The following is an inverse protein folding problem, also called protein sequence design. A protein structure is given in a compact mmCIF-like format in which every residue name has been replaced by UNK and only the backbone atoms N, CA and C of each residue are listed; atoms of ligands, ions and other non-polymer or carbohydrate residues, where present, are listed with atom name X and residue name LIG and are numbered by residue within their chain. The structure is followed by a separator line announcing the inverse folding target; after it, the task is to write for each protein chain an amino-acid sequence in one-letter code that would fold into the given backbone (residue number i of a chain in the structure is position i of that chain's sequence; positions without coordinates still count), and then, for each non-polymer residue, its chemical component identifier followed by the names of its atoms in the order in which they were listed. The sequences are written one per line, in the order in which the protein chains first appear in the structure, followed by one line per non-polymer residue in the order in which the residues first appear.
data_IF_536667560327
#
_entry.id   IF_536667560327
#
_cell.length_a   1.000
_cell.length_b   1.000
_cell.length_c   1.000
_cell.angle_alpha   90.00
_cell.angle_beta   90.00
_cell.angle_gamma   90.00
#
_symmetry.space_group_name_H-M   'P 1'
#
loop_
_entity.id
_entity.type
_entity.pdbx_description
1 polymer ?
#
# COMPACT_ATOMS: atom_id res chain seq x y z
N UNK A 1 13.53 5.42 -8.92
CA UNK A 1 13.28 4.44 -8.29
C UNK A 1 13.13 2.93 -8.73
N UNK A 2 14.03 2.13 -8.71
CA UNK A 2 13.97 0.54 -9.05
C UNK A 2 13.71 0.04 -8.18
N UNK A 3 12.49 -1.00 -7.93
CA UNK A 3 12.23 -2.29 -7.04
C UNK A 3 12.29 -3.60 -7.17
N UNK A 4 13.28 -3.98 -5.97
CA UNK A 4 13.18 -5.62 -5.85
C UNK A 4 11.95 -5.94 -5.19
N UNK A 5 11.36 -6.75 -5.67
CA UNK A 5 9.81 -7.69 -4.62
C UNK A 5 10.59 -9.07 -4.38
N UNK A 6 10.60 -8.91 -2.90
CA UNK A 6 10.98 -10.40 -2.13
C UNK A 6 9.59 -10.68 -1.31
N UNK A 7 8.35 -11.71 -1.49
CA UNK A 7 7.60 -11.74 -1.20
C UNK A 7 6.62 -13.53 -0.84
N UNK A 8 5.96 -13.51 -0.31
CA UNK A 8 5.28 -14.65 -0.06
C UNK A 8 3.93 -14.43 -0.06
N UNK A 9 2.89 -15.19 -0.62
CA UNK A 9 1.52 -15.34 -0.79
C UNK A 9 0.56 -14.48 -1.35
N UNK A 10 -0.57 -14.11 -1.33
CA UNK A 10 -1.16 -13.37 -2.09
C UNK A 10 -1.15 -11.72 -1.91
N UNK A 11 -0.61 -11.75 -1.10
CA UNK A 11 -0.45 -10.32 -0.04
C UNK A 11 0.34 -9.15 -1.16
N UNK A 12 1.80 -10.31 -1.44
CA UNK A 12 2.86 -9.79 -2.35
C UNK A 12 2.23 -9.86 -3.81
N UNK A 13 1.63 -10.80 -4.26
CA UNK A 13 1.02 -11.14 -5.74
C UNK A 13 -0.01 -9.76 -5.53
N UNK A 14 -1.06 -9.65 -4.99
CA UNK A 14 -1.86 -8.36 -5.35
C UNK A 14 -1.00 -6.99 -5.40
N UNK A 15 -0.35 -6.86 -4.68
CA UNK A 15 0.74 -5.44 -4.72
C UNK A 15 1.54 -5.24 -5.74
N UNK A 16 2.12 -6.46 -6.64
CA UNK A 16 2.96 -6.67 -7.94
C UNK A 16 1.87 -6.62 -9.36
N UNK A 17 0.52 -6.98 -8.47
CA UNK A 17 -0.17 -6.90 -9.91
C UNK A 17 -0.93 -5.53 -9.89
N UNK A 18 -0.96 -4.88 -8.89
CA UNK A 18 -1.62 -2.94 -8.47
C UNK A 18 -0.55 -2.26 -10.02
N UNK A 19 1.48 -2.76 -9.02
CA UNK A 19 2.14 -1.92 -9.75
C UNK A 19 2.35 -1.97 -11.45
N UNK A 20 2.16 -3.52 -11.70
CA UNK A 20 2.18 -3.80 -13.22
C UNK A 20 0.60 -3.27 -13.61
N UNK A 21 0.26 -3.18 -13.20
CA UNK A 21 -1.56 -2.70 -13.48
C UNK A 21 -1.75 -4.03 -14.78
N UNK A 22 -1.39 -4.79 -15.19
CA UNK A 22 -2.46 -5.86 -15.95
C UNK A 22 -3.76 -5.68 -15.65
N UNK A 23 -4.05 -6.07 -17.07
CA UNK A 23 -5.88 -6.22 -17.52
C UNK A 23 -6.66 -6.89 -16.63
N UNK A 24 -6.32 -7.56 -15.84
CA UNK A 24 -7.44 -8.68 -15.15
C UNK A 24 -6.88 -8.62 -13.55
N UNK A 25 -5.94 -7.49 -13.19
CA UNK A 25 -5.81 -7.41 -11.78
C UNK A 25 -7.02 -7.11 -11.13
N UNK A 26 -7.53 -6.13 -11.13
CA UNK A 26 -8.83 -5.73 -10.69
C UNK A 26 -10.15 -6.43 -11.02
N UNK A 27 -10.46 -7.24 -10.33
CA UNK A 27 -11.73 -7.86 -10.85
C UNK A 27 -13.35 -7.39 -9.95
N UNK A 28 -13.16 -6.27 -8.77
CA UNK A 28 -13.83 -6.13 -8.54
C UNK A 28 -15.36 -5.77 -8.86
N UNK A 29 -15.23 -5.11 -10.36
CA UNK A 29 -16.95 -4.70 -10.67
C UNK A 29 -16.89 -5.86 -11.67
N UNK A 30 -16.65 -6.61 -12.33
CA UNK A 30 -16.88 -8.10 -12.50
C UNK A 30 -17.18 -7.55 -14.58
N UNK A 31 -18.75 -7.69 -14.69
CA UNK A 31 -19.27 -7.30 -15.70
C UNK A 31 -19.43 -6.13 -15.85
N UNK A 32 -19.34 -5.15 -14.78
CA UNK A 32 -19.80 -3.71 -15.15
C UNK A 32 -18.56 -3.11 -14.83
N UNK A 33 -17.30 -3.56 -15.16
CA UNK A 33 -16.33 -2.95 -15.15
C UNK A 33 -15.93 -2.02 -16.68
N UNK A 34 -15.53 -0.58 -16.52
CA UNK A 34 -14.79 0.02 -17.42
C UNK A 34 -13.62 0.32 -17.89
N UNK A 35 -12.69 -0.19 -17.24
CA UNK A 35 -11.77 -0.54 -17.28
C UNK A 35 -10.83 1.08 -16.86
N UNK A 36 -11.48 1.34 -16.01
CA UNK A 36 -10.94 2.97 -15.13
C UNK A 36 -9.53 3.02 -14.52
N UNK A 37 -8.77 1.61 -14.33
CA UNK A 37 -6.91 1.75 -14.68
C UNK A 37 -6.58 1.48 -16.14
N UNK A 38 -7.26 1.42 -17.20
CA UNK A 38 -6.40 1.41 -18.21
C UNK A 38 -6.04 2.58 -18.69
N UNK A 39 -5.08 2.79 -17.99
CA UNK A 39 -3.95 4.04 -17.53
C UNK A 39 -2.56 3.28 -17.79
N UNK A 40 -2.10 4.25 -19.14
CA UNK A 40 -0.08 3.61 -19.01
C UNK A 40 0.52 4.21 -17.67
N UNK A 41 -0.01 5.49 -17.26
CA UNK A 41 1.15 6.26 -16.51
C UNK A 41 0.68 5.55 -14.62
N UNK A 42 0.06 4.36 -14.95
CA UNK A 42 0.05 3.06 -13.29
C UNK A 42 0.68 1.83 -14.26
N UNK A 43 1.66 1.93 -15.24
CA UNK A 43 2.20 0.77 -15.27
C UNK A 43 3.52 1.18 -14.77
N UNK A 44 4.16 0.69 -13.70
CA UNK A 44 5.13 0.15 -13.15
C UNK A 44 6.17 -0.80 -13.67
N UNK A 45 6.11 -1.35 -14.32
CA UNK A 45 7.04 -2.75 -14.91
C UNK A 45 8.16 -2.46 -15.03
N UNK A 46 8.80 -1.51 -15.73
CA UNK A 46 9.65 -0.96 -16.11
C UNK A 46 10.87 -0.73 -14.27
N UNK A 47 10.27 -0.45 -13.40
CA UNK A 47 10.71 -0.11 -12.40
C UNK A 47 10.68 -1.10 -11.38
N UNK A 48 10.06 -2.40 -11.88
CA UNK A 48 10.27 -3.67 -11.33
C UNK A 48 12.19 -4.65 -11.67
N UNK A 49 12.76 -4.22 -11.09
CA UNK A 49 14.02 -4.81 -11.83
C UNK A 49 13.98 -6.40 -11.35
N UNK A 50 12.93 -6.86 -10.63
CA UNK A 50 13.40 -8.72 -9.83
C UNK A 50 12.10 -8.85 -8.88
N UNK A 51 11.97 -10.43 -9.03
CA UNK A 51 11.35 -10.77 -7.81
C UNK A 51 12.05 -11.91 -7.26
N UNK A 52 11.53 -12.03 -6.09
CA UNK A 52 11.87 -13.31 -5.43
C UNK A 52 10.96 -14.04 -4.48
N UNK A 53 10.38 -14.86 -4.63
CA UNK A 53 9.55 -15.83 -3.46
C UNK A 53 10.27 -17.24 -3.01
N UNK A 54 10.53 -16.99 -1.40
CA UNK A 54 10.76 -18.34 -0.66
C UNK A 54 9.92 -19.24 -0.77
N UNK A 55 10.67 -20.31 -0.75
CA UNK A 55 10.14 -22.07 -1.28
C UNK A 55 9.44 -21.88 -0.03
N UNK A 56 8.42 -22.95 -0.87
CA UNK A 56 7.17 -23.14 0.57
C UNK A 56 7.23 -24.67 1.47
N UNK A 57 6.48 -24.67 2.28
CA UNK A 57 6.89 -25.39 3.39
C UNK A 57 7.91 -25.18 4.31
N UNK A 58 8.24 -23.83 4.58
CA UNK A 58 9.20 -23.85 5.35
C UNK A 58 8.88 -24.13 6.54
N UNK A 59 9.76 -25.00 7.62
CA UNK A 59 9.67 -24.94 9.29
C UNK A 59 9.29 -23.76 10.02
N UNK A 60 9.14 -23.81 11.14
CA UNK A 60 8.99 -22.56 11.65
C UNK A 60 9.76 -21.65 12.21
N UNK A 61 11.32 -22.42 12.25
CA UNK A 61 12.34 -22.10 12.89
C UNK A 61 13.65 -22.83 11.75
N UNK A 62 14.45 -21.35 11.10
CA UNK A 62 15.45 -21.98 10.17
C UNK A 62 16.73 -22.12 10.18
N UNK A 63 17.86 -23.19 10.96
CA UNK A 63 19.02 -23.01 11.53
C UNK A 63 19.84 -22.20 9.93
N UNK A 64 19.79 -22.68 9.28
CA UNK A 64 20.47 -21.62 7.99
C UNK A 64 19.48 -20.50 7.09
N UNK A 65 18.99 -19.73 7.57
CA UNK A 65 18.26 -18.77 6.60
C UNK A 65 18.93 -18.39 5.53
N UNK A 66 20.19 -18.18 4.87
CA UNK A 66 20.78 -17.51 4.12
C UNK A 66 21.24 -18.67 2.74
N UNK A 67 20.30 -19.74 3.29
CA UNK A 67 20.40 -21.05 1.88
C UNK A 67 18.58 -20.26 1.02
N UNK A 68 17.91 -19.76 1.88
CA UNK A 68 16.97 -19.42 1.35
C UNK A 68 16.55 -17.77 0.99
N UNK A 69 17.44 -17.49 0.71
CA UNK A 69 18.28 -16.12 0.56
C UNK A 69 17.45 -15.93 -1.01
N UNK A 70 17.04 -15.17 -2.07
CA UNK A 70 17.11 -14.64 -3.27
C UNK A 70 19.02 -14.94 -3.38
N UNK A 71 19.23 -16.49 -4.96
CA UNK A 71 20.44 -15.83 -5.16
C UNK A 71 21.51 -15.07 -5.47
N UNK A 72 20.66 -14.03 -6.00
CA UNK A 72 21.22 -12.79 -6.63
C UNK A 72 19.91 -11.66 -6.07
N UNK A 73 20.56 -10.47 -5.59
CA UNK A 73 19.72 -9.22 -5.05
C UNK A 73 19.66 -8.95 -5.81
N UNK A 74 19.84 -8.15 -7.35
CA UNK A 74 19.70 -7.38 -8.31
C UNK A 74 19.96 -5.61 -7.92
N UNK A 75 20.85 -5.08 -7.96
CA UNK A 75 20.61 -3.94 -8.16
C UNK A 75 19.91 -2.88 -7.83
N UNK A 76 19.17 -2.14 -6.59
CA UNK A 76 17.67 -1.49 -6.48
C UNK A 76 18.23 -0.63 -5.62
N UNK A 77 16.77 0.33 -5.55
CA UNK A 77 16.88 1.74 -4.43
C UNK A 77 16.02 0.97 -3.56
N UNK A 78 15.13 0.49 -3.91
CA UNK A 78 13.44 -0.34 -2.75
C UNK A 78 13.55 -1.26 -2.61
N UNK A 79 13.63 -2.50 -1.97
CA UNK A 79 13.07 -3.62 -1.73
C UNK A 79 11.96 -3.35 -1.01
N UNK A 80 10.59 -4.00 -1.26
CA UNK A 80 9.62 -5.06 -0.93
C UNK A 80 9.75 -6.38 0.11
N UNK A 81 10.01 -6.37 1.15
CA UNK A 81 10.21 -7.51 1.74
C UNK A 81 8.69 -7.85 2.27
N UNK A 82 7.85 -9.08 1.95
CA UNK A 82 6.48 -9.40 2.23
C UNK A 82 6.19 -10.07 2.45
N UNK A 83 5.41 -10.44 3.77
CA UNK A 83 5.17 -12.04 4.10
C UNK A 83 6.46 -13.31 4.08
N UNK A 84 7.63 -12.87 4.18
CA UNK A 84 8.64 -13.85 4.07
C UNK A 84 8.98 -14.18 5.54
N UNK A 85 9.45 -15.52 5.02
CA UNK A 85 9.74 -16.19 7.02
C UNK A 85 10.48 -15.66 7.56
N UNK A 86 9.85 -15.27 9.28
CA UNK A 86 11.18 -14.42 9.95
C UNK A 86 12.11 -14.18 9.63
N UNK A 87 13.26 -15.82 10.35
CA UNK A 87 14.71 -15.43 9.70
C UNK A 87 14.96 -15.45 8.59
N UNK A 88 14.24 -15.94 7.33
CA UNK A 88 14.58 -14.99 5.71
C UNK A 88 14.65 -13.57 6.01
N UNK A 89 13.81 -12.58 6.92
CA UNK A 89 13.23 -11.26 6.43
C UNK A 89 14.66 -10.82 7.07
N UNK A 90 15.12 -11.39 8.13
CA UNK A 90 16.29 -10.69 8.94
C UNK A 90 17.41 -10.92 8.51
N UNK A 91 17.57 -11.11 7.85
CA UNK A 91 19.07 -11.82 7.02
C UNK A 91 19.03 -10.45 5.66
N UNK A 92 18.23 -9.98 5.11
CA UNK A 92 17.61 -9.41 3.81
C UNK A 92 18.49 -7.85 3.97
N UNK A 93 18.59 -6.97 5.30
CA UNK A 93 19.41 -6.11 5.24
C UNK A 93 20.85 -5.92 5.20
N UNK A 94 21.44 -6.74 5.16
CA UNK A 94 23.09 -7.52 5.23
C UNK A 94 23.52 -8.01 3.54
N UNK A 95 22.27 -8.52 2.68
CA UNK A 95 21.66 -8.55 1.55
C UNK A 95 22.03 -6.95 0.70
N UNK A 96 20.75 -6.46 1.16
CA UNK A 96 20.16 -5.61 0.46
C UNK A 96 21.56 -4.31 0.60
N UNK A 97 22.22 -3.86 1.63
CA UNK A 97 23.25 -3.01 1.28
C UNK A 97 24.55 -4.03 0.62
N UNK A 98 24.81 -4.61 -0.03
CA UNK A 98 25.51 -4.80 -0.89
C UNK A 98 25.09 -4.51 -2.59
N UNK A 99 23.93 -4.48 -2.24
CA UNK A 99 22.24 -4.60 -3.43
C UNK A 99 22.26 -3.08 -3.77
N UNK A 100 23.08 -1.58 -3.10
CA UNK A 100 22.63 -0.77 -3.01
C UNK A 100 21.28 -0.24 -2.31
N UNK A 101 20.71 -1.26 -1.83
CA UNK A 101 19.83 -0.91 -1.58
C UNK A 101 19.35 0.57 -0.32
N UNK A 102 18.35 1.54 -0.29
CA UNK A 102 18.18 2.58 0.25
C UNK A 102 16.83 2.49 1.10
N UNK A 103 15.98 1.91 0.35
CA UNK A 103 14.81 1.59 1.55
C UNK A 103 14.44 0.03 1.87
N UNK A 104 13.94 -0.01 2.72
CA UNK A 104 13.14 -1.52 2.72
C UNK A 104 11.66 -1.01 3.57
N UNK A 105 10.72 -1.47 2.68
CA UNK A 105 9.68 -1.52 3.33
C UNK A 105 9.03 -2.80 3.61
N UNK A 106 8.75 -3.43 5.02
CA UNK A 106 8.43 -4.58 5.52
C UNK A 106 6.88 -4.79 6.11
N UNK A 107 5.72 -4.41 4.98
CA UNK A 107 4.62 -3.79 5.33
C UNK A 107 3.47 -5.16 5.41
N UNK A 108 2.72 -5.27 7.16
CA UNK A 108 2.52 -5.81 7.89
C UNK A 108 0.51 -5.90 7.54
N UNK A 109 -0.02 -7.05 6.93
CA UNK A 109 -0.88 -7.39 6.64
C UNK A 109 -1.53 -8.41 7.62
N UNK A 110 -0.78 -9.12 8.25
CA UNK A 110 -1.38 -10.24 9.08
C UNK A 110 -0.61 -9.84 10.66
N UNK A 111 -1.26 -9.97 11.64
CA UNK A 111 -1.17 -9.56 13.22
C UNK A 111 -0.24 -10.42 13.76
N UNK A 112 0.41 -11.47 13.12
CA UNK A 112 1.35 -12.33 13.88
C UNK A 112 2.40 -12.34 12.88
N UNK A 113 2.47 -12.24 11.71
CA UNK A 113 3.89 -12.27 10.87
C UNK A 113 5.30 -11.54 11.45
N UNK A 114 4.81 -10.05 11.61
CA UNK A 114 6.10 -8.87 11.71
C UNK A 114 6.02 -8.62 13.42
N UNK A 115 6.47 -9.41 14.51
CA UNK A 115 6.34 -8.81 15.49
C UNK A 115 7.22 -7.81 15.95
N UNK A 116 6.58 -6.87 17.47
CA UNK A 116 7.49 -5.80 17.55
C UNK A 116 8.68 -5.92 17.66
N UNK A 117 9.25 -7.18 18.87
CA UNK A 117 10.57 -7.40 18.98
C UNK A 117 11.51 -7.66 17.29
N UNK A 118 10.72 -8.54 16.40
CA UNK A 118 11.63 -8.93 15.24
C UNK A 118 11.09 -7.22 14.16
N UNK A 119 10.08 -6.57 14.50
CA UNK A 119 10.34 -5.20 13.80
C UNK A 119 11.47 -3.95 14.07
N UNK A 120 11.94 -4.24 15.75
CA UNK A 120 13.12 -3.79 16.13
C UNK A 120 14.27 -4.31 15.66
N UNK A 121 14.23 -5.18 15.79
CA UNK A 121 15.53 -6.22 15.72
C UNK A 121 16.19 -5.81 14.03
N UNK A 122 15.24 -5.84 12.61
CA UNK A 122 15.18 -5.39 11.64
C UNK A 122 15.46 -3.66 11.45
N UNK A 123 14.83 -3.22 12.09
CA UNK A 123 15.23 -1.71 12.26
C UNK A 123 16.62 -1.50 12.47
N UNK A 124 16.80 -2.18 13.64
CA UNK A 124 18.79 -1.71 13.96
C UNK A 124 19.53 -2.52 12.80
N UNK A 125 19.44 -3.34 12.56
CA UNK A 125 19.74 -4.12 10.92
C UNK A 125 19.88 -2.84 10.09
N UNK A 126 18.79 -2.30 9.41
CA UNK A 126 18.43 -1.34 9.08
C UNK A 126 19.77 -0.07 8.85
N UNK A 127 19.06 0.84 9.95
CA UNK A 127 20.08 1.51 10.59
C UNK A 127 21.63 1.20 10.42
N UNK A 128 22.24 -0.10 11.09
CA UNK A 128 23.72 0.02 10.91
C UNK A 128 23.80 -0.33 9.34
N UNK A 129 23.15 -0.92 8.82
CA UNK A 129 23.35 -0.77 7.18
C UNK A 129 23.44 0.25 6.50
N UNK A 130 22.64 1.50 6.79
CA UNK A 130 22.60 2.79 6.24
C UNK A 130 21.76 2.81 5.10
N UNK A 131 20.44 2.05 5.87
CA UNK A 131 19.01 1.47 4.46
C UNK A 131 17.87 2.03 6.28
N UNK A 132 16.88 2.93 5.29
CA UNK A 132 15.89 3.40 5.56
C UNK A 132 14.58 2.69 5.81
N UNK A 133 14.32 2.44 6.54
CA UNK A 133 13.49 0.94 6.91
C UNK A 133 11.83 1.55 7.83
N UNK A 134 10.87 0.97 7.04
CA UNK A 134 9.11 1.25 7.18
C UNK A 134 8.57 -0.32 7.61
N UNK A 135 7.83 -0.80 8.31
CA UNK A 135 7.05 -0.88 8.36
C UNK A 135 5.63 -0.83 8.56
N UNK A 136 5.16 -0.49 8.15
CA UNK A 136 3.81 0.26 8.02
C UNK A 136 2.40 -1.04 8.17
N UNK A 137 1.74 -0.55 8.97
CA UNK A 137 0.62 -1.81 9.28
C UNK A 137 -0.86 -1.24 9.81
N UNK A 138 -1.91 -1.32 8.22
CA UNK A 138 -1.61 -1.95 6.99
C UNK A 138 -0.70 -1.33 6.11
N UNK A 139 -0.36 -1.67 4.81
CA UNK A 139 0.36 -0.72 4.23
C UNK A 139 -0.04 0.26 3.60
N UNK A 140 -1.11 0.56 3.74
CA UNK A 140 -1.75 1.58 3.81
C UNK A 140 -1.62 2.30 4.40
N UNK A 141 -1.20 2.47 5.76
CA UNK A 141 -0.68 3.41 6.74
C UNK A 141 0.31 4.25 6.40
N UNK A 142 1.21 4.15 5.02
CA UNK A 142 2.19 4.48 4.91
C UNK A 142 2.02 6.36 4.16
N UNK A 143 2.23 7.20 5.05
CA UNK A 143 2.08 8.35 5.05
C UNK A 143 3.62 9.25 4.41
N UNK A 144 3.47 9.96 3.44
CA UNK A 144 4.87 11.19 3.61
C UNK A 144 4.79 11.74 5.04
N UNK A 145 6.22 12.15 5.14
CA UNK A 145 7.01 12.47 6.13
C UNK A 145 8.36 13.22 6.24
N UNK A 146 9.12 13.24 7.15
CA UNK A 146 10.37 13.66 7.07
C UNK A 146 11.38 12.73 6.35
N UNK A 147 10.82 11.97 5.52
CA UNK A 147 11.91 10.75 4.91
C UNK A 147 11.71 11.22 3.85
N UNK A 148 12.65 11.59 2.89
CA UNK A 148 12.64 11.57 1.20
C UNK A 148 12.52 10.67 1.02
N UNK A 149 13.09 9.68 1.24
CA UNK A 149 12.94 8.16 -0.01
C UNK A 149 11.74 7.85 0.44
N UNK A 150 10.97 7.93 1.38
CA UNK A 150 9.33 6.96 1.92
C UNK A 150 8.92 7.81 0.95
N UNK A 151 9.10 9.50 0.54
CA UNK A 151 7.94 10.15 0.26
C UNK A 151 8.17 10.42 -1.50
N UNK A 152 9.13 9.89 -1.90
CA UNK A 152 9.84 9.53 -3.69
C UNK A 152 8.93 8.49 -3.54
N UNK A 153 8.93 7.35 -3.12
CA UNK A 153 8.21 5.97 -3.10
C UNK A 153 7.07 6.15 -3.40
N UNK A 154 6.04 6.63 -2.33
CA UNK A 154 4.64 7.42 -2.89
C UNK A 154 4.26 8.11 -3.83
N UNK A 155 4.95 8.98 -3.93
CA UNK A 155 4.98 9.88 -5.43
C UNK A 155 4.91 9.13 -6.16
N UNK A 156 6.20 8.27 -6.32
CA UNK A 156 6.67 7.68 -7.86
C UNK A 156 5.76 6.85 -8.09
N UNK A 157 5.36 5.81 -7.10
CA UNK A 157 4.49 4.79 -7.14
C UNK A 157 2.75 4.77 -7.18
N UNK A 158 2.78 5.70 -6.72
CA UNK A 158 1.13 5.96 -6.23
C UNK A 158 0.65 5.38 -5.43
N UNK A 159 1.09 4.87 -4.72
CA UNK A 159 0.81 3.69 -3.42
C UNK A 159 1.23 3.64 -2.41
N UNK A 160 0.10 4.29 -1.66
CA UNK A 160 0.57 4.16 0.42
C UNK A 160 -1.04 4.46 1.00
N UNK A 161 -0.83 6.04 1.79
CA UNK A 161 -2.03 6.35 2.20
C UNK A 161 -2.53 6.60 1.25
N UNK A 162 -4.11 6.55 0.80
CA UNK A 162 -4.84 6.86 -0.37
C UNK A 162 -5.00 8.38 -0.52
N UNK A 163 -4.94 8.61 -1.59
CA UNK A 163 -5.36 10.35 -1.47
C UNK A 163 -6.12 10.90 -2.82
N UNK A 164 -7.44 11.82 -2.85
CA UNK A 164 -8.47 11.84 -3.73
C UNK A 164 -8.14 13.05 -4.08
N UNK A 165 -8.59 13.69 -5.11
CA UNK A 165 -9.32 14.92 -5.68
C UNK A 165 -11.11 14.52 -5.56
N UNK A 166 -11.65 15.06 -5.32
CA UNK A 166 -12.83 14.73 -5.27
C UNK A 166 -13.81 16.16 -5.73
N UNK A 167 -14.58 16.18 -6.44
CA UNK A 167 -15.83 17.30 -6.92
C UNK A 167 -17.18 17.09 -6.63
N UNK A 168 -17.45 17.70 -5.94
CA UNK A 168 -18.92 18.08 -5.30
C UNK A 168 -19.77 19.00 -6.51
N UNK A 169 -21.35 18.70 -6.70
CA UNK A 169 -22.29 19.48 -7.08
C UNK A 169 -23.14 19.16 -6.52
N UNK A 170 -24.35 20.33 -5.69
CA UNK A 170 -25.55 20.03 -5.67
C UNK A 170 -25.89 18.70 -4.48
N UNK A 171 -24.83 18.61 -4.03
CA UNK A 171 -24.48 17.92 -2.55
C UNK A 171 -24.10 16.40 -3.31
N UNK A 172 -23.92 16.34 -4.48
CA UNK A 172 -23.58 14.55 -5.01
C UNK A 172 -21.72 14.81 -5.86
N UNK A 173 -21.54 14.16 -5.31
CA UNK A 173 -20.16 13.90 -6.10
C UNK A 173 -20.08 13.36 -7.70
N UNK A 174 -19.30 14.50 -8.01
CA UNK A 174 -19.94 14.08 -9.57
C UNK A 174 -17.77 13.47 -10.24
N UNK A 175 -17.09 13.76 -9.39
CA UNK A 175 -15.98 13.58 -10.02
C UNK A 175 -14.91 12.94 -8.79
N UNK A 176 -14.34 12.05 -9.34
CA UNK A 176 -13.34 11.35 -8.36
C UNK A 176 -12.15 10.85 -8.91
N UNK A 177 -11.11 12.13 -8.56
CA UNK A 177 -9.82 11.40 -8.87
C UNK A 177 -8.91 11.35 -7.78
N UNK A 178 -8.17 9.92 -8.08
CA UNK A 178 -7.13 9.12 -7.54
C UNK A 178 -5.40 9.68 -7.52
N UNK A 179 -5.19 10.16 -6.55
CA UNK A 179 -3.70 11.08 -6.45
C UNK A 179 -2.41 9.92 -6.27
N UNK A 180 -3.33 9.09 -4.76
CA UNK A 180 -2.51 8.02 -4.73
C UNK A 180 -3.89 6.83 -4.16
N UNK A 181 -3.02 5.62 -4.07
CA UNK A 181 -4.08 4.33 -3.73
C UNK A 181 -3.43 3.67 -2.30
N UNK A 182 -4.57 3.34 -1.81
CA UNK A 182 -3.83 1.61 -1.18
C UNK A 182 -3.35 0.88 -1.89
N UNK A 183 -2.24 0.41 -1.83
CA UNK A 183 -1.01 -0.55 -1.91
C UNK A 183 -1.75 -1.86 -2.81
N UNK A 184 -2.99 -2.52 -1.96
CA UNK A 184 -3.87 -3.48 -3.07
C UNK A 184 -4.88 -2.73 -4.29
N UNK A 185 -4.88 -1.10 -4.21
CA UNK A 185 -5.46 -0.91 -5.79
C UNK A 185 -7.16 -0.60 -4.97
N UNK A 186 -7.38 -0.59 -3.57
CA UNK A 186 -8.86 -0.29 -3.20
C UNK A 186 -9.52 1.25 -3.58
N UNK A 187 -8.31 1.82 -3.37
CA UNK A 187 -8.99 3.29 -3.49
C UNK A 187 -9.54 3.44 -5.16
N UNK A 188 -9.28 2.69 -5.95
CA UNK A 188 -9.83 2.88 -7.12
C UNK A 188 -11.02 2.44 -7.72
N UNK A 189 -11.37 1.65 -6.75
CA UNK A 189 -13.02 0.72 -6.86
C UNK A 189 -13.68 1.27 -5.87
N UNK A 190 -13.13 2.22 -5.10
CA UNK A 190 -13.95 3.01 -3.95
C UNK A 190 -14.34 4.25 -4.45
N UNK A 191 -13.25 4.66 -5.85
CA UNK A 191 -13.85 6.16 -6.22
C UNK A 191 -14.72 5.88 -7.83
N UNK A 192 -15.15 4.65 -7.99
CA UNK A 192 -16.37 4.23 -8.77
C UNK A 192 -17.87 4.12 -7.99
N UNK A 193 -17.14 3.82 -6.49
CA UNK A 193 -18.74 3.78 -5.93
C UNK A 193 -19.03 4.64 -5.23
N UNK A 194 -18.23 5.91 -5.15
CA UNK A 194 -18.57 7.30 -4.39
C UNK A 194 -19.39 8.15 -5.79
N UNK A 195 -19.09 7.66 -6.76
CA UNK A 195 -19.76 8.61 -8.54
C UNK A 195 -21.09 8.60 -8.46
N UNK A 196 -21.97 9.73 -7.65
CA UNK A 196 -23.22 9.95 -7.95
C UNK A 196 -23.50 9.93 -6.83
N UNK A 197 -22.89 9.30 -5.60
CA UNK A 197 -23.28 9.30 -3.96
C UNK A 197 -23.40 11.19 -3.46
N UNK A 198 -24.56 11.34 -2.67
CA UNK A 198 -24.75 12.11 -1.89
C UNK A 198 -23.69 13.10 -1.14
N UNK A 199 -23.39 13.59 -0.42
CA UNK A 199 -22.36 13.67 0.69
C UNK A 199 -23.47 14.14 1.79
N UNK A 200 -23.92 12.86 2.48
CA UNK A 200 -24.89 12.74 3.49
C UNK A 200 -24.44 12.01 4.49
N UNK A 201 -25.14 11.94 5.59
CA UNK A 201 -25.16 10.79 6.64
C UNK A 201 -24.65 9.09 6.92
N UNK A 202 -24.88 9.18 4.96
CA UNK A 202 -25.23 7.17 4.81
C UNK A 202 -23.55 7.44 3.70
N UNK A 203 -22.58 8.51 3.16
CA UNK A 203 -21.66 8.49 2.66
C UNK A 203 -21.13 7.21 3.26
N UNK A 204 -20.00 7.69 4.64
CA UNK A 204 -19.47 6.27 4.85
C UNK A 204 -20.14 5.01 4.92
N UNK A 205 -21.15 4.60 5.13
CA UNK A 205 -21.55 3.19 4.87
C UNK A 205 -20.92 2.66 3.17
N UNK A 206 -21.48 3.98 2.47
CA UNK A 206 -20.76 3.84 0.81
C UNK A 206 -19.72 3.12 0.66
N UNK A 207 -18.82 4.22 1.13
CA UNK A 207 -17.28 3.72 1.83
C UNK A 207 -16.72 2.60 2.28
N UNK A 208 -17.33 2.38 3.61
CA UNK A 208 -17.34 0.98 3.68
C UNK A 208 -17.79 -0.03 3.29
N UNK A 209 -18.81 -0.40 2.69
CA UNK A 209 -19.12 -1.41 1.95
C UNK A 209 -18.13 -1.48 0.40
N UNK A 210 -17.88 -0.54 0.28
CA UNK A 210 -17.32 -0.32 -1.17
C UNK A 210 -15.86 -1.29 -0.63
N UNK A 211 -15.23 -0.70 0.36
CA UNK A 211 -14.05 -1.05 1.00
C UNK A 211 -14.00 -3.18 0.99
N UNK A 212 -15.20 -3.12 2.31
CA UNK A 212 -15.61 -4.80 2.09
C UNK A 212 -15.80 -5.68 0.87
N UNK A 213 -16.30 -4.86 0.07
CA UNK A 213 -16.56 -5.59 -1.22
C UNK A 213 -15.24 -5.33 -2.13
N UNK A 214 -14.40 -5.29 -1.44
CA UNK A 214 -12.89 -5.60 -2.62
C UNK A 214 -11.85 -6.49 -1.94
N UNK A 215 -11.42 -7.12 -3.03
CA UNK A 215 -10.43 -7.80 -1.84
C UNK A 215 -9.37 -7.37 -1.83
N UNK A 216 -9.34 -6.50 -0.66
CA UNK A 216 -8.28 -6.04 0.02
C UNK A 216 -7.36 -7.54 0.95
N UNK A 217 -6.37 -7.22 1.16
CA UNK A 217 -4.99 -8.24 1.26
C UNK A 217 -4.78 -8.04 3.19
N UNK A 218 -5.34 -7.22 3.91
CA UNK A 218 -5.80 -6.75 4.97
C UNK A 218 -6.04 -8.11 6.06
N UNK A 219 -5.51 -8.35 7.09
CA UNK A 219 -6.12 -9.39 7.72
C UNK A 219 -7.16 -9.15 8.51
N UNK A 220 -8.05 -10.29 8.74
CA UNK A 220 -9.82 -10.04 9.71
C UNK A 220 -9.33 -10.11 10.95
N UNK A 221 -8.19 -10.80 11.29
CA UNK A 221 -7.82 -11.40 12.45
C UNK A 221 -7.87 -10.27 13.42
N UNK A 222 -8.02 -10.42 14.90
CA UNK A 222 -7.77 -9.23 15.83
C UNK A 222 -6.24 -9.17 15.85
N UNK A 223 -5.95 -7.48 15.94
CA UNK A 223 -4.36 -7.35 16.32
C UNK A 223 -4.34 -6.60 17.68
N UNK A 224 -3.29 -7.30 18.52
CA UNK A 224 -2.98 -6.48 19.49
C UNK A 224 -3.03 -5.10 19.78
N UNK A 225 -2.07 -4.88 18.68
CA UNK A 225 -1.34 -3.70 18.89
C UNK A 225 -2.39 -2.50 18.03
N UNK A 226 -3.41 -2.95 17.26
CA UNK A 226 -4.23 -1.82 17.03
C UNK A 226 -5.28 -2.19 17.69
N UNK A 227 -5.51 -3.06 18.73
CA UNK A 227 -7.07 -3.49 19.59
C UNK A 227 -8.25 -3.50 18.01
N UNK A 228 -7.88 -4.11 17.46
CA UNK A 228 -9.09 -3.89 16.36
C UNK A 228 -8.45 -4.98 15.09
N UNK A 229 -9.09 -5.44 14.11
CA UNK A 229 -8.60 -6.02 12.63
C UNK A 229 -7.94 -5.02 11.72
N UNK A 230 -7.16 -5.35 11.11
CA UNK A 230 -5.73 -4.60 9.96
C UNK A 230 -6.99 -4.00 8.81
N UNK A 231 -7.90 -5.07 8.52
CA UNK A 231 -8.60 -4.34 7.63
C UNK A 231 -9.96 -3.29 7.84
N UNK A 232 -10.40 -3.62 9.85
CA UNK A 232 -11.16 -2.41 10.01
C UNK A 232 -10.03 -0.70 9.82
N UNK A 233 -8.30 -1.09 10.22
CA UNK A 233 -7.90 0.26 9.99
C UNK A 233 -7.86 0.64 9.02
N UNK A 234 -7.52 -0.36 7.77
CA UNK A 234 -7.48 -0.01 6.31
C UNK A 234 -8.89 0.62 5.78
N UNK A 235 -9.87 0.14 6.09
CA UNK A 235 -10.99 0.67 6.23
C UNK A 235 -11.65 2.22 7.19
N UNK A 236 -10.83 2.67 7.76
CA UNK A 236 -10.73 3.76 8.19
C UNK A 236 -10.11 4.73 7.80
N UNK A 237 -8.53 4.25 6.93
CA UNK A 237 -8.24 4.77 6.31
C UNK A 237 -8.61 5.16 4.90
N UNK A 238 -9.42 4.64 3.97
CA UNK A 238 -10.16 5.40 3.03
C UNK A 238 -11.40 5.93 3.42
N UNK A 239 -11.43 6.08 4.49
CA UNK A 239 -12.65 6.62 5.26
C UNK A 239 -12.23 8.13 5.40
N UNK A 240 -10.71 8.29 6.06
CA UNK A 240 -10.22 9.01 6.48
C UNK A 240 -9.92 10.40 5.21
N UNK A 241 -9.06 9.62 4.27
CA UNK A 241 -8.97 10.18 2.63
C UNK A 241 -9.71 10.43 2.11
N UNK A 242 -11.11 10.36 1.98
CA UNK A 242 -12.07 10.36 1.12
C UNK A 242 -13.05 11.94 2.03
N UNK A 243 -12.88 11.91 3.66
CA UNK A 243 -13.44 13.32 4.04
C UNK A 243 -12.41 14.03 4.25
N UNK A 244 -11.04 14.03 4.16
CA UNK A 244 -9.79 14.96 4.35
C UNK A 244 -10.17 15.69 2.29
N UNK A 245 -10.11 15.05 1.60
CA UNK A 245 -10.54 15.55 0.09
C UNK A 245 -11.88 16.53 -0.21
N UNK A 246 -12.78 16.56 0.87
CA UNK A 246 -14.38 16.41 0.40
C UNK A 246 -13.93 17.47 1.31
N UNK A 247 -13.17 17.76 2.43
CA UNK A 247 -13.16 18.64 3.03
C UNK A 247 -12.26 20.41 2.60
N UNK A 248 -10.88 19.79 1.90
CA UNK A 248 -10.26 20.65 0.75
C UNK A 248 -11.15 21.34 0.01
N UNK A 249 -11.97 20.70 -0.37
CA UNK A 249 -13.40 21.33 -1.87
C UNK A 249 -13.27 22.62 -1.22
N UNK A 250 -14.33 22.24 0.10
CA UNK A 250 -15.22 23.14 0.78
C UNK A 250 -14.20 24.32 1.07
N UNK A 251 -13.10 23.98 1.23
CA UNK A 251 -12.12 25.40 1.65
C UNK A 251 -11.33 26.29 0.19
N UNK A 252 -11.64 25.37 -0.41
CA UNK A 252 -11.25 25.85 -2.05
C UNK A 252 -12.22 26.70 -2.57
N UNK A 253 -13.39 26.59 -2.09
CA UNK A 253 -14.68 26.87 -2.93
C UNK A 253 -15.12 28.58 -2.16
N UNK A 254 -14.82 28.07 -0.99
CA UNK A 254 -14.66 29.18 0.29
C UNK A 254 -13.67 29.89 0.08
N UNK A 255 -12.68 29.67 -0.58
CA UNK A 255 -11.27 31.21 -0.98
C UNK A 255 -11.86 31.67 -2.48
N UNK A 256 -12.09 30.92 -3.61
CA UNK A 256 -12.87 31.22 -4.77
C UNK A 256 -14.17 32.30 -4.48
N UNK A 257 -14.95 32.42 -3.67
CA UNK A 257 -15.72 33.14 -3.29
C UNK A 257 -15.58 34.60 -2.92
N UNK A 258 -14.08 34.24 -1.31
CA UNK A 258 -13.95 35.78 -1.03
C UNK A 258 -12.87 36.40 -2.20
N UNK A 259 -12.15 35.65 -3.02
CA UNK A 259 -11.34 36.76 -4.25
C UNK A 259 -12.44 36.97 -5.11
N UNK A 260 -13.58 36.74 -5.14
CA UNK A 260 -14.44 37.24 -6.34
C UNK A 260 -15.29 38.50 -5.83
N UNK A 261 -14.83 39.01 -4.76
CA UNK A 261 -15.26 40.26 -3.85
C UNK A 261 -14.22 41.14 -3.27
#
# INVERSE_FOLDING_TARGET
MRIFVAYNGKFGERIIGNLLNYRNFCISCDKLCIFCRDDKSLDFSKNIIGMYTQPPGLPGYIEEPKKYLPPVLLENDVLLAINLHPDIITELPAMAKDAGTRLIIAPIEEPNWLSPGLRNQLKEKCEKAGIVFAAPKPFCSLKKGDDPLIDNFIEQFRIGFPGFKIGVKNNNIVSVQILSSQPCGCAYYVAQKLKNTPVDSKLDEVISGAHHAYPCTAGMERDAELKDTILHKAGYIIREAVHDALSIENKDKLRENTSKT
#
